data_IF_264556064405
#
_entry.id   IF_264556064405
#
_cell.length_a   1.000
_cell.length_b   1.000
_cell.length_c   1.000
_cell.angle_alpha   90.00
_cell.angle_beta   90.00
_cell.angle_gamma   90.00
#
_symmetry.space_group_name_H-M   'P 1'
#
loop_
_entity.id
_entity.type
_entity.pdbx_description
1 polymer ?
#
# COMPACT_ATOMS: atom_id res chain seq x y z
N UNK A 1 12.12 -0.05 -3.88
CA UNK A 1 12.26 0.14 -2.40
C UNK A 1 13.81 0.54 -2.45
N UNK A 2 14.41 -0.63 -2.68
CA UNK A 2 16.26 -0.80 -2.79
C UNK A 2 16.83 0.42 -3.40
N UNK A 3 16.49 0.64 -4.16
CA UNK A 3 16.88 1.94 -5.30
C UNK A 3 17.07 3.14 -3.93
N UNK A 4 16.21 3.09 -3.55
CA UNK A 4 16.30 4.51 -2.30
C UNK A 4 17.17 4.75 -1.14
N UNK A 5 17.21 3.60 -1.16
CA UNK A 5 18.24 3.16 0.17
C UNK A 5 19.72 3.96 -0.01
N UNK A 6 20.12 3.57 -1.68
CA UNK A 6 21.13 4.30 -1.58
C UNK A 6 20.96 5.80 -1.62
N UNK A 7 19.96 6.56 -1.09
CA UNK A 7 20.26 8.02 -0.97
C UNK A 7 20.17 8.33 0.62
N UNK A 8 20.61 6.76 1.40
CA UNK A 8 20.54 7.10 3.32
C UNK A 8 21.92 6.89 3.39
N UNK A 9 22.78 8.05 3.88
CA UNK A 9 23.99 8.41 4.26
C UNK A 9 24.21 7.14 5.17
N UNK A 10 23.83 6.84 6.29
CA UNK A 10 23.92 5.60 7.03
C UNK A 10 23.64 4.79 7.38
N UNK A 11 24.86 3.95 7.49
CA UNK A 11 25.30 2.31 6.51
C UNK A 11 24.23 1.24 7.51
N UNK A 12 24.62 1.03 9.08
CA UNK A 12 23.82 1.00 9.67
C UNK A 12 22.10 0.42 9.58
N UNK A 13 21.66 1.58 9.44
CA UNK A 13 20.07 1.96 9.08
C UNK A 13 19.85 1.55 7.88
N UNK A 14 20.62 1.89 6.56
CA UNK A 14 20.64 1.36 5.45
C UNK A 14 20.58 -0.30 5.03
N UNK A 15 21.36 -0.91 5.70
CA UNK A 15 21.50 -2.43 6.55
C UNK A 15 20.58 -3.13 6.91
N UNK A 16 20.47 -2.61 7.68
CA UNK A 16 19.00 -2.81 8.46
C UNK A 16 17.65 -2.96 7.64
N UNK A 17 17.39 -2.04 7.50
CA UNK A 17 16.32 -1.72 5.86
C UNK A 17 16.48 -2.82 4.77
N UNK A 18 17.16 -2.60 4.07
CA UNK A 18 17.97 -4.07 3.34
C UNK A 18 17.23 -5.34 3.40
N UNK A 19 17.69 -5.37 4.81
CA UNK A 19 16.98 -6.71 5.34
C UNK A 19 15.77 -7.24 5.96
N UNK A 20 15.25 -5.71 5.88
CA UNK A 20 13.62 -6.32 6.66
C UNK A 20 12.69 -5.91 5.36
N UNK A 21 13.36 -5.22 4.16
CA UNK A 21 12.66 -4.97 3.20
C UNK A 21 12.75 -6.67 2.59
N UNK A 22 13.71 -6.70 2.38
CA UNK A 22 13.95 -8.61 1.60
C UNK A 22 13.43 -9.79 2.22
N UNK A 23 12.86 -9.30 3.63
CA UNK A 23 12.16 -10.16 4.85
C UNK A 23 10.47 -10.02 4.47
N UNK A 24 9.95 -9.10 3.97
CA UNK A 24 8.69 -8.84 3.63
C UNK A 24 7.84 -9.20 2.91
N UNK A 25 6.90 -10.26 3.41
CA UNK A 25 6.54 -11.26 2.42
C UNK A 25 5.19 -10.88 2.40
N UNK A 26 4.72 -9.55 2.94
CA UNK A 26 3.31 -9.04 2.58
C UNK A 26 3.35 -8.04 1.92
N UNK A 27 2.14 -6.92 1.17
CA UNK A 27 2.66 -5.67 1.04
C UNK A 27 2.02 -4.90 1.80
N UNK A 28 2.02 -5.16 2.95
CA UNK A 28 1.12 -4.05 4.21
C UNK A 28 2.52 -4.05 4.85
N UNK A 29 3.47 -5.11 5.29
CA UNK A 29 4.86 -4.58 5.68
C UNK A 29 5.71 -3.74 5.15
N UNK A 30 5.53 -4.14 3.82
CA UNK A 30 6.64 -3.37 2.62
C UNK A 30 5.43 -2.12 2.63
N UNK A 31 4.96 -1.67 3.10
CA UNK A 31 4.17 -0.46 3.19
C UNK A 31 4.88 0.21 4.15
N UNK A 32 4.41 -0.38 5.75
CA UNK A 32 5.30 0.38 6.57
C UNK A 32 6.44 0.28 6.50
N UNK A 33 7.48 -0.36 6.01
CA UNK A 33 8.66 -0.02 5.92
C UNK A 33 9.01 1.08 4.89
N UNK A 34 8.22 1.58 4.12
CA UNK A 34 7.76 2.75 3.64
C UNK A 34 8.33 3.74 4.49
N UNK A 35 7.26 4.21 5.23
CA UNK A 35 7.22 5.16 6.09
C UNK A 35 8.76 5.01 7.22
N UNK A 36 9.20 4.01 7.34
CA UNK A 36 10.59 4.35 8.34
C UNK A 36 11.45 4.72 6.66
N UNK A 37 11.39 4.16 5.62
CA UNK A 37 11.86 5.02 4.46
C UNK A 37 12.16 6.51 4.29
N UNK A 38 10.74 7.03 4.79
CA UNK A 38 10.55 8.37 4.55
C UNK A 38 11.39 9.07 5.71
N UNK A 39 11.27 8.51 6.69
CA UNK A 39 11.91 9.18 8.11
C UNK A 39 13.31 9.08 8.03
N UNK A 40 14.09 7.93 7.51
CA UNK A 40 15.39 8.29 7.00
C UNK A 40 15.96 9.09 5.60
N UNK A 41 15.10 8.87 4.78
CA UNK A 41 15.26 9.78 3.99
C UNK A 41 14.76 11.55 4.08
N UNK A 42 13.57 11.99 4.88
CA UNK A 42 13.40 13.24 5.50
C UNK A 42 14.70 13.48 6.08
N UNK A 43 15.70 12.88 7.15
CA UNK A 43 17.06 13.39 7.46
C UNK A 43 17.94 13.70 6.63
N UNK A 44 17.85 13.50 5.64
CA UNK A 44 19.45 13.37 4.67
C UNK A 44 18.94 14.06 3.95
N UNK A 45 17.61 14.54 3.41
CA UNK A 45 17.65 15.11 1.93
C UNK A 45 16.77 15.96 2.31
N UNK A 46 15.34 16.27 3.63
CA UNK A 46 14.66 17.20 3.79
C UNK A 46 13.31 16.75 3.35
N UNK A 47 12.30 17.14 4.38
CA UNK A 47 10.82 16.44 3.89
C UNK A 47 10.43 16.39 2.26
N UNK A 48 10.56 17.83 1.89
CA UNK A 48 9.96 17.69 0.45
C UNK A 48 10.99 16.83 -0.46
N UNK A 49 11.87 16.76 -0.62
CA UNK A 49 12.28 16.08 -1.57
C UNK A 49 12.49 14.34 -0.97
N UNK A 50 12.59 13.97 0.44
CA UNK A 50 11.87 12.39 0.55
C UNK A 50 10.60 12.20 0.16
N UNK A 51 9.34 13.14 0.04
CA UNK A 51 8.13 12.82 -0.03
C UNK A 51 8.35 12.65 -1.66
N UNK A 52 8.88 13.49 -2.10
CA UNK A 52 8.57 13.50 -3.93
C UNK A 52 9.46 11.46 -4.44
N UNK A 53 10.16 11.53 -3.63
CA UNK A 53 11.05 10.58 -4.02
C UNK A 53 9.80 8.93 -3.60
N UNK A 54 9.34 9.05 -2.68
CA UNK A 54 8.44 7.97 -2.16
C UNK A 54 7.29 8.61 -2.82
N UNK A 55 6.84 8.99 -3.53
CA UNK A 55 5.52 9.31 -4.23
C UNK A 55 5.48 8.28 -5.25
N UNK A 56 6.53 8.31 -6.22
CA UNK A 56 6.53 6.55 -7.15
C UNK A 56 6.11 5.48 -6.65
N UNK A 57 7.22 4.96 -5.40
CA UNK A 57 6.74 4.28 -4.57
C UNK A 57 5.59 3.88 -3.59
N UNK A 58 5.00 4.81 -3.39
CA UNK A 58 3.67 5.08 -3.22
C UNK A 58 2.42 4.59 -4.25
N UNK A 59 2.43 4.63 -5.08
CA UNK A 59 1.29 4.58 -6.15
C UNK A 59 1.73 3.46 -6.57
N UNK A 60 2.75 2.34 -6.73
CA UNK A 60 2.87 1.34 -6.83
C UNK A 60 1.74 0.25 -5.71
N UNK A 61 1.97 0.86 -4.89
CA UNK A 61 1.73 0.42 -3.34
C UNK A 61 -0.22 0.31 -3.49
N UNK A 62 -0.82 1.80 -3.72
CA UNK A 62 -2.18 2.02 -3.46
C UNK A 62 -3.53 0.99 -4.17
N UNK A 63 -2.84 0.91 -5.41
CA UNK A 63 -3.20 -0.90 -5.66
C UNK A 63 -3.82 -2.31 -5.38
N UNK A 64 -2.52 -2.22 -4.85
CA UNK A 64 -2.14 -3.75 -3.82
C UNK A 64 -2.49 -4.12 -2.93
N UNK A 65 -2.95 -2.50 -2.04
CA UNK A 65 -3.44 -2.71 -0.52
C UNK A 65 -4.64 -2.38 -0.78
N UNK A 66 -5.35 -2.30 -1.40
CA UNK A 66 -6.80 -2.36 -1.59
C UNK A 66 -7.23 -3.78 -1.94
N UNK A 67 -6.45 -4.22 -2.74
CA UNK A 67 -6.80 -6.03 -3.25
C UNK A 67 -6.47 -6.78 -1.81
N UNK A 68 -5.43 -6.62 -1.18
CA UNK A 68 -5.45 -7.34 0.03
C UNK A 68 -6.31 -7.10 1.26
N UNK A 69 -6.66 -6.08 1.48
CA UNK A 69 -7.40 -5.60 2.12
C UNK A 69 -8.81 -6.23 2.11
N UNK A 70 -9.37 -5.95 0.44
CA UNK A 70 -10.11 -6.59 0.13
C UNK A 70 -10.11 -8.29 0.25
N UNK A 71 -9.50 -8.91 0.19
CA UNK A 71 -9.22 -10.40 0.33
C UNK A 71 -9.49 -10.63 2.05
N UNK A 72 -9.02 -9.95 2.98
CA UNK A 72 -8.70 -9.66 3.90
C UNK A 72 -10.73 -9.92 4.36
N UNK A 73 -10.76 -8.80 3.78
CA UNK A 73 -12.32 -8.63 4.50
C UNK A 73 -13.33 -9.66 3.49
N UNK A 74 -13.10 -10.42 2.64
CA UNK A 74 -13.88 -11.50 1.68
C UNK A 74 -13.48 -12.87 3.16
N UNK A 75 -12.72 -12.97 3.06
CA UNK A 75 -11.69 -14.37 4.12
C UNK A 75 -12.54 -14.40 5.04
N UNK A 76 -13.09 -12.78 5.90
CA UNK A 76 -13.94 -13.22 7.22
C UNK A 76 -15.20 -13.60 6.44
N UNK A 77 -15.95 -14.25 7.74
CA UNK A 77 -17.27 -15.07 7.55
C UNK A 77 -18.28 -14.25 6.65
N UNK A 78 -18.79 -15.04 5.85
CA UNK A 78 -19.57 -14.21 5.15
C UNK A 78 -20.92 -13.67 5.35
N UNK A 79 -20.97 -13.74 6.41
CA UNK A 79 -22.15 -12.75 7.71
C UNK A 79 -21.82 -11.81 7.90
N UNK A 80 -20.61 -11.51 8.08
CA UNK A 80 -19.95 -9.81 8.38
C UNK A 80 -20.15 -9.06 6.87
N UNK A 81 -20.53 -9.89 6.25
CA UNK A 81 -20.05 -9.12 5.07
C UNK A 81 -21.17 -7.93 4.64
N UNK A 82 -22.42 -7.74 5.59
CA UNK A 82 -23.15 -7.10 5.16
C UNK A 82 -23.23 -5.59 5.88
N UNK A 83 -21.49 -5.16 6.22
CA UNK A 83 -21.69 -4.10 6.74
C UNK A 83 -20.58 -3.00 6.11
N UNK A 84 -19.93 -3.50 5.08
CA UNK A 84 -19.28 -2.99 3.63
C UNK A 84 -19.73 -1.87 3.62
N UNK A 85 -19.29 -0.60 3.28
CA UNK A 85 -19.79 0.38 2.48
C UNK A 85 -19.57 0.39 1.01
N UNK A 86 -20.83 0.02 0.53
CA UNK A 86 -20.45 -0.03 -0.79
C UNK A 86 -19.90 1.63 -1.51
N UNK A 87 -18.27 1.15 -1.70
CA UNK A 87 -17.78 2.18 -2.40
C UNK A 87 -18.87 2.84 -3.75
N UNK A 88 -19.66 3.94 -3.60
CA UNK A 88 -20.57 5.08 -4.44
C UNK A 88 -20.23 5.10 -5.66
N UNK A 89 -19.16 4.12 -6.25
CA UNK A 89 -18.97 4.06 -7.74
C UNK A 89 -19.56 2.79 -8.73
N UNK A 90 -20.22 1.72 -7.31
CA UNK A 90 -20.24 0.38 -8.24
C UNK A 90 -22.09 -0.11 -7.93
N UNK A 91 -22.84 1.12 -8.48
CA UNK A 91 -23.86 0.46 -8.58
C UNK A 91 -24.71 1.46 -9.43
N UNK A 92 -24.39 0.57 -11.42
CA UNK A 92 -24.89 1.15 -12.19
C UNK A 92 -25.16 -0.77 -12.94
N UNK A 93 -26.46 -0.79 -13.54
CA UNK A 93 -26.58 -2.18 -13.79
C UNK A 93 -26.73 -3.62 -13.19
N UNK A 94 -27.87 -3.63 -12.12
CA UNK A 94 -28.54 -4.51 -11.96
C UNK A 94 -30.01 -4.65 -12.64
N UNK A 95 -30.82 -3.43 -12.34
CA UNK A 95 -32.05 -3.91 -13.24
C UNK A 95 -32.15 -2.77 -14.35
N UNK A 96 -31.54 -4.14 -15.45
CA UNK A 96 -31.92 -3.61 -16.67
C UNK A 96 -32.40 -5.39 -17.52
N UNK A 97 -32.63 -6.07 -17.07
CA UNK A 97 -32.65 -7.61 -17.85
C UNK A 97 -33.79 -8.42 -17.29
N UNK A 98 -35.17 -7.43 -17.02
CA UNK A 98 -36.15 -8.41 -16.79
C UNK A 98 -37.55 -7.54 -17.17
N UNK A 99 -37.74 -7.12 -18.20
CA UNK A 99 -38.79 -6.93 -18.83
C UNK A 99 -38.73 -6.44 -20.13
N UNK A 100 -39.02 -7.89 -20.79
CA UNK A 100 -39.55 -8.15 -21.85
C UNK A 100 -40.26 -9.64 -22.25
N UNK A 101 -41.37 -9.80 -21.69
CA UNK A 101 -42.32 -10.48 -22.43
C UNK A 101 -43.29 -10.88 -22.01
#
# INVERSE_FOLDING_TARGET
MLGQLAAVTDECLRSTLASRIAAADDPEALWSLRQDLMAALVEVHGEMLARRRLTDITFMFAGLLDRQRHALATAGDPRDAADWPVPRGMVRNVVQLRTDH
#
